data_IF_828229817567
#
_entry.id   IF_828229817567
#
_cell.length_a   1.000
_cell.length_b   1.000
_cell.length_c   1.000
_cell.angle_alpha   90.00
_cell.angle_beta   90.00
_cell.angle_gamma   90.00
#
_symmetry.space_group_name_H-M   'P 1'
#
loop_
_entity.id
_entity.type
_entity.pdbx_description
1 polymer ?
#
# COMPACT_ATOMS: atom_id res chain seq x y z
N UNK A 1 28.47 4.11 -41.42
CA UNK A 1 27.53 3.27 -42.00
C UNK A 1 27.89 1.88 -42.52
N UNK A 2 28.15 0.85 -41.01
CA UNK A 2 26.90 0.12 -41.37
C UNK A 2 27.54 -1.46 -41.78
N UNK A 3 27.52 -2.70 -41.77
CA UNK A 3 27.78 -3.25 -40.44
C UNK A 3 27.95 -4.71 -40.41
N UNK A 4 28.20 -5.82 -39.39
CA UNK A 4 27.96 -6.91 -39.89
C UNK A 4 29.94 -7.26 -39.40
N UNK A 5 29.74 -7.82 -38.02
CA UNK A 5 30.18 -9.00 -37.94
C UNK A 5 29.81 -9.60 -36.37
N UNK A 6 29.45 -10.54 -37.17
CA UNK A 6 28.75 -11.21 -35.81
C UNK A 6 29.55 -12.22 -35.07
N UNK A 7 29.15 -12.20 -33.50
CA UNK A 7 29.94 -12.65 -32.00
C UNK A 7 29.35 -13.45 -31.50
N UNK A 8 28.67 -14.82 -31.82
CA UNK A 8 28.66 -16.03 -31.02
C UNK A 8 28.04 -16.05 -29.71
N UNK A 9 26.85 -15.91 -29.31
CA UNK A 9 26.41 -17.01 -27.92
C UNK A 9 27.14 -16.98 -26.98
N UNK A 10 26.68 -16.11 -25.33
CA UNK A 10 26.99 -16.73 -24.39
C UNK A 10 25.31 -16.48 -23.71
N UNK A 11 24.84 -17.41 -23.92
CA UNK A 11 23.22 -17.94 -23.24
C UNK A 11 24.20 -17.86 -21.48
N UNK A 12 23.31 -16.49 -20.94
CA UNK A 12 23.60 -16.33 -19.15
C UNK A 12 22.19 -17.20 -19.30
N UNK A 13 22.66 -18.14 -17.81
CA UNK A 13 21.14 -18.56 -17.83
C UNK A 13 20.46 -17.18 -17.01
N UNK A 14 19.38 -17.19 -17.67
CA UNK A 14 18.41 -15.94 -17.15
C UNK A 14 17.98 -17.05 -15.33
N UNK A 15 17.94 -15.86 -14.16
CA UNK A 15 17.98 -16.63 -12.93
C UNK A 15 16.62 -16.97 -12.80
N UNK A 16 16.21 -18.30 -12.73
CA UNK A 16 15.13 -19.23 -12.91
C UNK A 16 14.34 -18.54 -12.39
N UNK A 17 13.63 -17.61 -12.59
CA UNK A 17 12.55 -16.14 -12.07
C UNK A 17 11.26 -17.80 -11.36
N UNK A 18 11.30 -18.17 -9.99
CA UNK A 18 10.55 -18.15 -9.44
C UNK A 18 9.54 -16.48 -9.46
N UNK A 19 8.80 -16.21 -10.26
CA UNK A 19 7.90 -15.53 -10.22
C UNK A 19 7.52 -14.99 -8.50
N UNK A 20 8.35 -14.16 -7.57
CA UNK A 20 7.83 -13.85 -6.33
C UNK A 20 7.19 -13.06 -6.73
N UNK A 21 5.85 -12.70 -6.86
CA UNK A 21 4.81 -11.91 -7.75
C UNK A 21 5.11 -10.75 -6.27
N UNK A 22 5.74 -9.23 -6.41
CA UNK A 22 5.66 -9.06 -5.28
C UNK A 22 4.79 -7.74 -5.73
N UNK A 23 3.71 -8.29 -4.68
CA UNK A 23 2.58 -7.05 -4.34
C UNK A 23 2.74 -5.75 -3.48
N UNK A 24 2.11 -5.03 -4.02
CA UNK A 24 1.97 -4.11 -3.51
C UNK A 24 0.69 -3.44 -3.53
N UNK A 25 0.37 -2.44 -2.01
CA UNK A 25 -1.07 -2.29 -1.89
C UNK A 25 -0.40 -0.68 -1.13
N UNK A 26 -2.15 -0.07 -1.69
CA UNK A 26 -1.79 1.43 -1.23
C UNK A 26 -3.08 1.68 -0.12
N UNK A 27 -3.09 2.06 1.04
CA UNK A 27 -4.33 2.71 1.96
C UNK A 27 -3.83 4.03 2.37
N UNK A 28 -5.17 4.67 1.96
CA UNK A 28 -5.61 6.33 2.34
C UNK A 28 -5.95 6.05 4.03
N UNK A 29 -5.29 6.67 5.06
CA UNK A 29 -5.52 6.52 6.66
C UNK A 29 -5.88 7.88 6.72
N UNK A 30 -6.64 8.10 7.70
CA UNK A 30 -7.02 9.66 8.28
C UNK A 30 -5.70 9.86 9.29
N UNK A 31 -5.68 11.09 9.28
CA UNK A 31 -4.19 11.47 10.25
C UNK A 31 -4.84 11.39 11.94
N UNK A 32 -5.74 11.42 11.86
CA UNK A 32 -5.96 10.64 13.52
C UNK A 32 -5.94 9.24 13.78
N UNK A 33 -6.26 8.63 12.81
CA UNK A 33 -5.79 6.76 13.62
C UNK A 33 -4.59 6.38 12.67
N UNK A 34 -3.48 7.37 12.41
CA UNK A 34 -2.30 7.15 11.83
C UNK A 34 -1.31 6.70 13.07
N UNK A 35 -1.93 7.77 14.13
CA UNK A 35 -0.84 8.01 15.14
C UNK A 35 -0.39 6.58 15.96
N UNK A 36 -1.72 6.14 16.22
CA UNK A 36 -2.27 5.04 16.77
C UNK A 36 -1.55 3.87 15.70
N UNK A 37 -1.15 3.55 14.59
CA UNK A 37 -0.65 2.51 13.60
C UNK A 37 0.71 2.53 13.61
N UNK A 38 1.38 3.68 13.81
CA UNK A 38 3.02 4.10 13.95
C UNK A 38 3.61 3.59 14.84
N UNK A 39 2.42 3.94 16.36
CA UNK A 39 2.98 3.98 18.02
C UNK A 39 4.04 4.75 17.79
N UNK A 40 4.83 5.06 19.22
CA UNK A 40 5.46 6.00 19.84
C UNK A 40 7.16 5.57 19.23
N UNK A 41 7.44 6.56 18.22
CA UNK A 41 8.72 6.66 17.83
C UNK A 41 9.14 5.65 16.63
N UNK A 42 7.78 5.75 16.04
CA UNK A 42 7.45 4.61 15.09
C UNK A 42 7.86 2.87 15.01
N UNK A 43 7.32 2.45 17.19
CA UNK A 43 7.57 1.71 17.20
C UNK A 43 6.68 0.37 16.36
N UNK A 44 5.48 0.53 17.04
CA UNK A 44 4.32 -0.42 15.95
C UNK A 44 4.15 -0.37 14.51
N UNK A 45 4.96 0.39 14.02
CA UNK A 45 5.33 -0.14 12.45
C UNK A 45 6.38 -0.84 12.02
N UNK A 46 6.96 -0.32 12.98
CA UNK A 46 8.61 -1.06 12.92
C UNK A 46 8.02 -2.82 13.35
N UNK A 47 7.22 -3.35 14.75
CA UNK A 47 6.82 -4.47 14.99
C UNK A 47 5.86 -5.06 13.92
N UNK A 48 5.05 -4.41 13.20
CA UNK A 48 4.30 -4.81 12.41
C UNK A 48 5.17 -5.00 11.29
N UNK A 49 6.29 -4.46 10.92
CA UNK A 49 7.10 -4.88 9.48
C UNK A 49 7.74 -6.27 9.81
N UNK A 50 7.96 -6.47 10.74
CA UNK A 50 9.00 -7.56 11.30
C UNK A 50 8.16 -8.80 11.76
N UNK A 51 6.74 -8.57 12.01
CA UNK A 51 5.76 -10.12 12.03
C UNK A 51 5.56 -10.05 10.83
N UNK A 52 5.00 -9.65 9.85
CA UNK A 52 4.37 -9.77 8.44
C UNK A 52 5.38 -9.88 7.46
N UNK A 53 6.75 -9.50 7.47
CA UNK A 53 8.15 -9.54 6.91
C UNK A 53 7.69 -9.00 5.19
N UNK A 54 6.83 -7.65 5.95
CA UNK A 54 6.08 -6.36 5.08
C UNK A 54 6.89 -5.46 5.06
N UNK A 55 7.05 -4.76 3.74
CA UNK A 55 7.76 -3.40 3.88
C UNK A 55 6.81 -2.76 4.23
N UNK A 56 6.63 -1.67 5.24
CA UNK A 56 5.97 -0.76 5.14
C UNK A 56 6.52 0.45 5.22
N UNK A 57 5.52 1.76 4.87
CA UNK A 57 5.68 2.97 4.64
C UNK A 57 4.76 3.90 4.58
N UNK A 58 4.97 4.81 5.25
CA UNK A 58 3.84 6.07 5.85
C UNK A 58 4.46 6.93 4.62
N UNK A 59 3.26 7.89 4.03
CA UNK A 59 4.25 9.21 3.59
C UNK A 59 4.30 10.36 4.84
N UNK A 60 5.13 11.66 4.71
CA UNK A 60 4.71 12.93 5.76
C UNK A 60 3.30 13.15 5.53
N UNK A 61 2.71 13.87 6.52
CA UNK A 61 2.26 14.68 6.69
C UNK A 61 2.03 15.85 5.91
N UNK A 62 1.76 16.20 5.44
CA UNK A 62 1.14 17.69 4.16
C UNK A 62 -0.25 18.40 4.38
N UNK A 63 0.50 19.45 4.78
CA UNK A 63 -0.65 20.62 5.17
C UNK A 63 -2.04 20.86 4.45
N UNK A 64 -3.02 20.85 5.15
CA UNK A 64 -4.30 21.00 4.14
C UNK A 64 -4.64 19.37 3.60
N UNK A 65 -4.13 18.63 3.88
CA UNK A 65 -4.33 16.76 3.69
C UNK A 65 -4.85 16.37 4.90
N UNK A 66 -5.94 15.82 5.02
CA UNK A 66 -6.35 15.20 6.64
C UNK A 66 -6.19 13.55 6.39
N UNK A 67 -5.09 12.89 5.48
CA UNK A 67 -5.20 11.56 5.44
C UNK A 67 -3.62 11.40 5.28
N UNK A 68 -2.74 10.11 5.25
CA UNK A 68 -1.49 9.67 5.04
C UNK A 68 -2.02 8.19 4.02
N UNK A 69 -1.07 8.70 3.34
CA UNK A 69 -0.78 6.90 2.58
C UNK A 69 0.16 5.81 3.39
N UNK A 70 -0.38 5.05 3.87
CA UNK A 70 0.62 4.00 3.76
C UNK A 70 0.38 2.90 2.67
N UNK A 71 1.62 2.59 2.77
CA UNK A 71 2.44 1.78 1.54
C UNK A 71 2.89 0.35 2.15
N UNK A 72 2.25 -0.86 0.99
CA UNK A 72 2.67 -2.20 1.81
C UNK A 72 2.88 -3.04 0.47
N UNK A 73 4.47 -3.36 0.85
CA UNK A 73 5.27 -4.05 -0.51
C UNK A 73 5.44 -5.43 -0.01
N UNK A 74 5.69 -6.27 -0.60
CA UNK A 74 6.59 -7.40 -0.30
C UNK A 74 5.70 -8.94 -1.02
N UNK A 75 5.47 -9.50 -0.82
CA UNK A 75 4.88 -11.17 -1.04
C UNK A 75 3.68 -10.99 -1.12
N UNK A 76 2.42 -11.53 -1.79
CA UNK A 76 0.87 -11.60 -1.61
C UNK A 76 0.54 -11.83 0.19
N UNK A 77 1.05 -12.85 0.69
CA UNK A 77 0.79 -13.33 1.85
C UNK A 77 1.94 -11.91 2.86
N UNK A 78 2.49 -11.38 2.74
CA UNK A 78 3.21 -10.59 3.87
C UNK A 78 2.14 -9.36 3.79
N UNK A 79 1.74 -8.76 2.52
CA UNK A 79 0.66 -7.66 2.30
C UNK A 79 -0.33 -7.68 2.63
N UNK A 80 -0.79 -9.16 2.77
CA UNK A 80 -2.21 -9.38 2.68
C UNK A 80 -2.52 -9.52 4.76
N UNK A 81 -1.09 -9.92 5.16
CA UNK A 81 -1.33 -10.39 6.65
C UNK A 81 -1.03 -8.59 7.50
N UNK A 82 -0.41 -8.21 7.11
CA UNK A 82 0.12 -6.49 7.06
C UNK A 82 -1.33 -5.73 6.50
N UNK A 83 -1.99 -5.72 5.80
CA UNK A 83 -3.25 -5.45 5.51
C UNK A 83 -4.53 -5.54 6.52
N UNK A 84 -4.97 -6.80 6.99
CA UNK A 84 -5.49 -6.95 7.83
C UNK A 84 -5.05 -6.55 9.35
N UNK A 85 -3.93 -6.68 9.31
CA UNK A 85 -3.07 -5.98 10.74
C UNK A 85 -3.76 -4.31 11.28
N UNK A 86 -3.27 -3.18 9.87
CA UNK A 86 -3.72 -2.08 10.04
C UNK A 86 -5.01 -1.87 9.83
N UNK A 87 -5.71 -2.50 9.22
CA UNK A 87 -7.37 -2.67 9.27
C UNK A 87 -7.70 -3.01 10.40
N UNK A 88 -7.53 -3.68 11.29
CA UNK A 88 -8.15 -4.10 12.77
C UNK A 88 -7.21 -2.21 13.64
N UNK A 89 -6.41 -1.97 13.08
CA UNK A 89 -6.05 -1.20 14.06
C UNK A 89 -6.30 0.37 14.22
N UNK A 90 -6.94 0.35 12.89
CA UNK A 90 -7.88 1.49 12.18
C UNK A 90 -9.41 1.34 12.92
N UNK A 91 -10.16 0.04 12.98
CA UNK A 91 -11.17 -0.26 13.64
C UNK A 91 -11.16 -0.21 14.78
N UNK A 92 -10.10 0.08 15.65
CA UNK A 92 -9.75 -0.12 17.05
C UNK A 92 -9.98 1.37 17.41
N UNK A 93 -9.80 2.48 16.42
CA UNK A 93 -9.89 3.57 16.57
C UNK A 93 -10.95 4.57 16.81
N UNK A 94 -11.37 4.56 18.51
CA UNK A 94 -12.61 5.30 18.47
C UNK A 94 -12.88 6.61 17.59
N UNK A 95 -12.02 7.79 17.24
CA UNK A 95 -12.05 8.58 16.66
C UNK A 95 -12.09 8.59 15.16
N UNK A 96 -12.10 7.04 14.25
CA UNK A 96 -11.74 6.83 13.20
C UNK A 96 -13.19 7.02 12.04
N UNK A 97 -14.62 7.18 12.85
CA UNK A 97 -15.99 7.34 12.12
C UNK A 97 -16.16 9.11 11.48
N UNK A 98 -15.45 9.81 13.02
CA UNK A 98 -15.24 11.13 12.89
C UNK A 98 -14.89 11.61 11.99
N UNK A 99 -13.57 11.09 11.14
CA UNK A 99 -12.49 11.49 10.33
C UNK A 99 -12.81 10.29 8.96
N UNK A 100 -13.71 9.78 8.75
CA UNK A 100 -13.95 8.78 7.65
C UNK A 100 -14.13 9.90 6.72
N UNK A 101 -14.86 11.17 7.29
CA UNK A 101 -15.29 12.05 6.21
C UNK A 101 -14.75 12.60 4.53
N UNK A 102 -14.61 11.40 3.80
CA UNK A 102 -13.79 11.33 2.69
C UNK A 102 -14.64 12.64 1.52
N UNK A 103 -15.11 13.69 2.09
CA UNK A 103 -15.17 14.64 1.49
C UNK A 103 -14.30 15.48 0.44
N UNK A 104 -14.92 14.57 -0.75
CA UNK A 104 -14.09 15.54 -1.88
C UNK A 104 -15.11 16.32 -2.42
N UNK A 105 -14.30 17.84 -2.55
CA UNK A 105 -14.89 18.78 -3.29
C UNK A 105 -15.70 18.82 -4.91
N UNK A 106 -14.29 17.74 -5.18
CA UNK A 106 -14.38 17.63 -6.49
C UNK A 106 -15.02 16.06 -6.60
N UNK A 107 -16.32 16.05 -7.79
CA UNK A 107 -17.19 14.76 -8.39
C UNK A 107 -15.50 13.63 -8.26
N UNK A 108 -15.28 13.05 -7.67
CA UNK A 108 -14.43 11.72 -8.54
C UNK A 108 -15.11 10.92 -9.56
N UNK A 109 -14.64 11.04 -10.66
CA UNK A 109 -15.13 10.24 -11.74
C UNK A 109 -14.74 9.05 -11.23
N UNK A 110 -16.03 8.58 -10.29
CA UNK A 110 -16.12 6.83 -9.85
C UNK A 110 -16.57 6.19 -11.74
N UNK A 111 -15.33 5.94 -12.19
CA UNK A 111 -15.38 4.93 -13.08
C UNK A 111 -16.72 3.98 -13.20
N UNK A 112 -17.43 3.75 -14.05
CA UNK A 112 -18.86 2.89 -14.22
C UNK A 112 -18.68 1.77 -13.52
N UNK A 113 -18.46 2.14 -12.44
CA UNK A 113 -19.17 0.70 -11.58
C UNK A 113 -21.01 1.23 -11.67
N UNK A 114 -21.75 1.06 -12.52
CA UNK A 114 -23.44 1.57 -12.35
C UNK A 114 -23.28 -0.03 -11.83
N UNK A 115 -23.67 -0.69 -10.79
CA UNK A 115 -23.99 -1.35 -9.53
C UNK A 115 -25.81 -0.69 -10.41
N UNK A 116 -26.07 -1.79 -11.35
CA UNK A 116 -27.93 -1.24 -11.67
C UNK A 116 -28.79 -1.19 -10.76
N UNK A 117 -29.04 -0.56 -9.91
CA UNK A 117 -30.06 -0.53 -8.93
C UNK A 117 -31.24 -1.17 -9.76
N UNK A 118 -31.75 -2.42 -9.87
CA UNK A 118 -32.80 -2.87 -10.26
C UNK A 118 -34.26 -2.61 -9.21
N UNK A 119 -34.57 -1.59 -9.86
CA UNK A 119 -36.26 -1.28 -9.82
C UNK A 119 -36.70 -0.30 -10.73
#
# INVERSE_FOLDING_TARGET
MEDGIAMVLKHSPAPSRALETSAKLKLVVPNSAIGNLIGRGGQKSRQLSSRTDCKVNVSPRVEGIKERLVVLSGTDDCVLRATLEVCRDLQDDPNLSEHLVLGYDEKVPLGAWAGGSAE
#
